data_IF_022652334834
#
_entry.id   IF_022652334834
#
_cell.length_a   1.000
_cell.length_b   1.000
_cell.length_c   1.000
_cell.angle_alpha   90.00
_cell.angle_beta   90.00
_cell.angle_gamma   90.00
#
_symmetry.space_group_name_H-M   'P 1'
#
loop_
_entity.id
_entity.type
_entity.pdbx_description
1 polymer ?
#
# COMPACT_ATOMS: atom_id res chain seq x y z
N UNK A 1 -12.81 1.75 -0.04
CA UNK A 1 -12.03 3.10 -1.55
C UNK A 1 -12.19 3.89 -1.09
N UNK A 2 -13.37 4.60 -0.52
CA UNK A 2 -14.03 5.52 -1.05
C UNK A 2 -12.95 7.45 -0.52
N UNK A 3 -12.30 7.04 0.38
CA UNK A 3 -11.39 8.16 0.94
C UNK A 3 -9.86 7.97 0.15
N UNK A 4 -9.41 6.28 -0.62
CA UNK A 4 -8.17 6.71 -1.36
C UNK A 4 -8.43 7.54 -2.68
N UNK A 5 -9.58 6.28 -3.08
CA UNK A 5 -9.74 6.93 -4.59
C UNK A 5 -9.57 8.61 -5.16
N UNK A 6 -10.07 9.37 -4.10
CA UNK A 6 -9.84 10.94 -4.19
C UNK A 6 -8.12 11.29 -4.54
N UNK A 7 -7.29 10.58 -3.75
CA UNK A 7 -5.89 10.91 -3.36
C UNK A 7 -5.63 10.18 -4.74
N UNK A 8 -6.05 9.49 -5.02
CA UNK A 8 -5.50 8.48 -6.51
C UNK A 8 -5.63 9.44 -7.58
N UNK A 9 -6.59 10.02 -7.71
CA UNK A 9 -7.22 10.90 -9.12
C UNK A 9 -6.08 12.03 -9.33
N UNK A 10 -6.18 12.82 -7.53
CA UNK A 10 -5.55 13.72 -7.55
C UNK A 10 -3.87 13.88 -7.87
N UNK A 11 -3.16 12.34 -8.07
CA UNK A 11 -1.79 11.86 -8.57
C UNK A 11 -2.03 11.56 -9.57
N UNK A 12 -2.89 11.15 -10.01
CA UNK A 12 -2.91 11.04 -11.72
C UNK A 12 -3.03 9.60 -11.96
N UNK A 13 -3.34 8.58 -10.97
CA UNK A 13 -3.33 7.60 -11.35
C UNK A 13 -4.38 6.70 -12.02
N UNK A 14 -6.06 7.71 -12.10
CA UNK A 14 -6.78 7.34 -13.17
C UNK A 14 -6.42 7.68 -14.41
N UNK A 15 -5.17 8.64 -15.06
CA UNK A 15 -5.36 8.69 -16.37
C UNK A 15 -4.92 7.45 -17.02
N UNK A 16 -5.39 7.21 -18.04
CA UNK A 16 -4.97 6.09 -19.74
C UNK A 16 -3.81 5.92 -19.55
N UNK A 17 -2.81 6.45 -18.49
CA UNK A 17 -1.20 5.84 -19.03
C UNK A 17 -1.00 5.18 -17.87
N UNK A 18 -1.66 4.83 -16.44
CA UNK A 18 -2.02 3.71 -15.57
C UNK A 18 -3.06 2.46 -16.21
N UNK A 19 -2.13 1.63 -16.15
CA UNK A 19 -3.44 0.06 -16.13
C UNK A 19 -3.37 -0.29 -14.88
N UNK A 20 -4.72 -0.59 -14.33
CA UNK A 20 -4.93 -0.80 -12.38
C UNK A 20 -6.12 -1.81 -13.20
N UNK A 21 -5.09 -3.38 -12.28
CA UNK A 21 -5.61 -4.16 -11.67
C UNK A 21 -6.30 -4.29 -10.29
N UNK A 22 -7.26 -4.79 -9.70
CA UNK A 22 -8.25 -4.47 -9.62
C UNK A 22 -7.90 -6.36 -8.80
N UNK A 23 -7.56 -6.34 -7.40
CA UNK A 23 -6.95 -7.98 -6.82
C UNK A 23 -7.36 -8.38 -5.77
N UNK A 24 -7.86 -9.98 -5.48
CA UNK A 24 -8.60 -10.62 -4.57
C UNK A 24 -8.49 -9.55 -2.81
N UNK A 25 -10.39 -9.53 -2.72
CA UNK A 25 -10.07 -9.22 -1.34
C UNK A 25 -10.09 -10.65 -0.03
N UNK A 26 -9.33 -10.37 0.58
CA UNK A 26 -8.80 -11.35 1.35
C UNK A 26 -9.35 -11.26 2.86
N UNK A 27 -10.16 -12.18 3.71
CA UNK A 27 -10.31 -12.28 4.84
C UNK A 27 -8.97 -12.38 6.04
N UNK A 28 -8.76 -11.43 6.79
CA UNK A 28 -8.08 -11.26 8.10
C UNK A 28 -8.39 -11.84 8.87
N UNK A 29 -7.92 -12.35 9.93
CA UNK A 29 -8.89 -13.22 11.30
C UNK A 29 -7.38 -12.27 12.19
N UNK A 30 -7.39 -11.52 13.21
CA UNK A 30 -6.26 -11.13 14.29
C UNK A 30 -6.77 -11.80 15.59
N UNK A 31 -6.40 -12.42 15.94
CA UNK A 31 -6.56 -13.05 17.73
C UNK A 31 -5.48 -12.28 18.73
N UNK A 32 -5.96 -11.48 19.69
CA UNK A 32 -5.08 -10.47 20.55
C UNK A 32 -5.29 -11.37 22.31
N UNK A 33 -5.76 -12.42 22.28
CA UNK A 33 -6.05 -13.10 23.20
C UNK A 33 -7.69 -13.30 23.56
N UNK A 34 -7.95 -11.82 23.70
CA UNK A 34 -9.21 -11.62 24.73
C UNK A 34 -10.68 -11.69 23.09
N UNK A 35 -10.10 -11.26 22.11
CA UNK A 35 -11.00 -10.44 20.94
C UNK A 35 -10.25 -11.06 19.49
N UNK A 36 -11.23 -11.48 18.61
CA UNK A 36 -11.21 -12.07 17.56
C UNK A 36 -11.44 -10.90 16.73
N UNK A 37 -10.34 -10.03 16.42
CA UNK A 37 -10.78 -8.76 14.83
C UNK A 37 -10.83 -9.39 13.43
N UNK A 38 -11.60 -9.44 12.93
CA UNK A 38 -12.05 -9.47 11.21
C UNK A 38 -11.86 -8.28 10.21
N UNK A 39 -11.17 -8.22 9.65
CA UNK A 39 -11.27 -7.93 8.89
C UNK A 39 -11.22 -7.99 7.19
N UNK A 40 -11.10 -7.06 6.21
CA UNK A 40 -11.06 -7.13 4.90
C UNK A 40 -9.75 -6.69 4.10
N UNK A 41 -8.97 -7.14 3.39
CA UNK A 41 -8.18 -6.23 2.78
C UNK A 41 -8.44 -6.45 1.14
N UNK A 42 -8.51 -5.15 0.87
CA UNK A 42 -8.74 -5.16 -0.29
C UNK A 42 -7.29 -4.63 -1.20
N UNK A 43 -7.43 -5.37 -2.76
CA UNK A 43 -5.72 -5.04 -3.14
C UNK A 43 -6.06 -4.38 -4.59
N UNK A 44 -5.28 -3.15 -4.49
CA UNK A 44 -5.24 -2.59 -5.61
C UNK A 44 -3.82 -2.00 -6.69
N UNK A 45 -3.52 -2.99 -7.85
CA UNK A 45 -2.39 -3.29 -8.02
C UNK A 45 -2.53 -1.97 -9.15
N UNK A 46 -1.30 -1.37 -9.42
CA UNK A 46 -1.22 -0.17 -10.13
C UNK A 46 -0.05 0.12 -11.34
N UNK A 47 0.17 -1.09 -12.32
CA UNK A 47 1.35 -0.76 -13.36
C UNK A 47 2.45 -1.87 -13.06
N UNK A 48 1.74 -2.67 -12.50
CA UNK A 48 2.74 -3.99 -11.73
C UNK A 48 3.52 -3.45 -10.90
N UNK A 49 3.51 -2.82 -10.73
CA UNK A 49 5.00 -1.46 -9.97
C UNK A 49 4.25 -1.00 -8.65
N UNK A 50 3.23 -1.00 -8.28
CA UNK A 50 2.26 -0.36 -6.93
C UNK A 50 1.50 -1.24 -6.42
N UNK A 51 1.44 -1.49 -5.46
CA UNK A 51 0.62 -2.20 -4.17
C UNK A 51 0.03 -1.41 -3.25
N UNK A 52 -1.38 -1.41 -3.62
CA UNK A 52 -2.36 -0.70 -2.27
C UNK A 52 -3.27 -1.56 -1.60
N UNK A 53 -2.78 -2.03 -0.41
CA UNK A 53 -3.86 -2.88 0.03
C UNK A 53 -4.39 -1.73 1.59
N UNK A 54 -5.75 -1.81 1.09
CA UNK A 54 -7.14 -1.33 2.15
C UNK A 54 -7.07 -1.81 2.92
N UNK A 55 -7.00 -1.82 3.99
CA UNK A 55 -7.52 -2.31 5.46
C UNK A 55 -9.47 -2.30 5.14
N UNK A 56 -10.45 -3.01 5.61
CA UNK A 56 -11.62 -2.41 6.02
C UNK A 56 -11.71 -3.69 7.22
N UNK A 57 -11.72 -2.72 8.14
CA UNK A 57 -12.08 -3.38 9.41
C UNK A 57 -12.93 -2.72 10.51
N UNK A 58 -14.32 -3.72 11.30
CA UNK A 58 -15.12 -3.16 12.05
C UNK A 58 -14.37 -2.34 13.31
N UNK A 59 -13.37 -2.73 13.44
CA UNK A 59 -12.18 -2.14 14.69
C UNK A 59 -11.13 -1.25 14.37
N UNK A 60 -11.37 -0.41 14.96
CA UNK A 60 -10.29 1.18 15.18
C UNK A 60 -8.75 0.24 15.28
N UNK A 61 -8.80 -0.25 16.16
CA UNK A 61 -7.46 -1.13 16.43
C UNK A 61 -6.56 -2.23 15.86
N UNK A 62 -7.30 -2.52 14.99
CA UNK A 62 -6.48 -2.85 13.41
C UNK A 62 -5.21 -1.87 13.19
N UNK A 63 -3.74 -2.53 13.95
CA UNK A 63 -2.72 -2.05 13.36
C UNK A 63 -2.46 -1.80 11.68
N UNK A 64 -1.87 -1.03 10.72
CA UNK A 64 -1.61 -1.65 9.70
C UNK A 64 -0.01 -2.04 9.54
N UNK A 65 0.67 -2.28 10.87
CA UNK A 65 1.71 -3.14 10.90
C UNK A 65 1.48 -4.33 10.79
N UNK A 66 0.53 -4.82 11.51
CA UNK A 66 0.02 -6.67 11.05
C UNK A 66 -0.25 -6.94 9.67
N UNK A 67 -0.80 -6.19 8.42
CA UNK A 67 -0.85 -5.96 7.16
C UNK A 67 0.40 -5.97 6.36
N UNK A 68 1.59 -5.52 7.00
CA UNK A 68 3.06 -5.45 6.64
C UNK A 68 3.48 -6.87 5.74
N UNK A 69 3.69 -8.02 6.40
CA UNK A 69 3.54 -9.35 5.99
C UNK A 69 3.32 -9.54 4.55
N UNK A 70 1.60 -9.95 4.02
CA UNK A 70 0.58 -9.78 3.50
C UNK A 70 1.55 -8.68 2.22
N UNK A 71 1.80 -7.36 2.74
CA UNK A 71 1.99 -5.97 1.52
C UNK A 71 3.23 -6.93 0.90
N UNK A 72 4.29 -7.31 1.47
CA UNK A 72 5.36 -7.89 1.16
C UNK A 72 5.37 -8.77 0.26
N UNK A 73 4.55 -10.43 0.73
CA UNK A 73 4.77 -11.09 -0.09
C UNK A 73 3.73 -10.70 -1.38
N UNK A 74 2.90 -9.82 -1.52
CA UNK A 74 2.20 -9.60 -3.18
C UNK A 74 3.43 -8.86 -3.38
N UNK A 75 4.05 -7.69 -3.15
CA UNK A 75 5.17 -6.94 -3.69
C UNK A 75 6.25 -8.21 -4.24
N UNK A 76 6.46 -8.81 -3.46
CA UNK A 76 7.75 -9.96 -3.66
C UNK A 76 7.27 -11.07 -5.09
N UNK A 77 6.04 -11.22 -5.25
CA UNK A 77 5.86 -11.42 -6.17
C UNK A 77 5.23 -11.36 -7.44
N UNK A 78 5.54 -10.09 -7.46
CA UNK A 78 5.72 -8.80 -8.60
C UNK A 78 6.19 -9.61 -9.31
N UNK A 79 5.58 -9.37 -11.37
CA UNK A 79 6.25 -9.79 -11.99
C UNK A 79 7.62 -8.77 -12.76
N UNK A 80 8.12 -7.73 -12.14
CA UNK A 80 8.96 -6.75 -11.96
C UNK A 80 9.81 -6.75 -11.32
N UNK A 81 11.13 -7.34 -11.81
CA UNK A 81 11.97 -7.41 -11.35
C UNK A 81 13.38 -6.49 -10.89
N UNK A 82 13.34 -5.27 -12.10
CA UNK A 82 14.59 -4.58 -13.10
C UNK A 82 14.06 -3.59 -11.81
N UNK A 83 12.37 -2.95 -11.64
CA UNK A 83 12.37 -1.87 -10.97
C UNK A 83 11.96 -2.10 -9.76
N UNK A 84 12.40 -0.74 -8.80
CA UNK A 84 11.94 -0.96 -7.67
C UNK A 84 10.17 -0.76 -7.35
N UNK A 85 9.49 -1.51 -6.46
CA UNK A 85 8.59 -1.97 -6.23
C UNK A 85 7.68 -1.66 -4.92
N UNK A 86 6.75 -0.81 -5.24
CA UNK A 86 5.80 0.58 -4.28
C UNK A 86 4.84 0.15 -3.83
N UNK A 87 4.86 -0.21 -2.41
CA UNK A 87 3.90 -0.56 -1.45
C UNK A 87 2.79 0.62 -0.74
N UNK A 88 1.80 0.88 -0.40
CA UNK A 88 0.62 1.75 0.73
C UNK A 88 -0.20 0.53 1.00
N UNK A 89 -0.03 1.04 2.69
CA UNK A 89 -1.17 -0.19 3.45
C UNK A 89 -1.54 1.15 4.06
N UNK A 90 -3.17 0.88 4.06
CA UNK A 90 -3.75 2.04 4.30
C UNK A 90 -5.16 1.65 5.04
N UNK A 91 -5.86 2.10 6.08
CA UNK A 91 -7.49 1.74 6.56
C UNK A 91 -8.09 3.30 6.08
N UNK A 92 -7.90 4.24 5.59
CA UNK A 92 -8.61 5.49 5.38
C UNK A 92 -7.85 6.54 6.26
N UNK A 93 -7.31 6.08 7.66
CA UNK A 93 -7.23 6.73 8.13
C UNK A 93 -5.58 7.30 8.68
N UNK A 94 -4.89 5.92 8.29
CA UNK A 94 -3.62 6.26 8.60
C UNK A 94 -2.99 5.34 7.06
N UNK A 95 -1.75 5.99 6.64
CA UNK A 95 -0.99 5.48 5.47
C UNK A 95 0.58 5.21 6.12
N UNK A 96 0.82 4.26 5.29
CA UNK A 96 2.50 3.55 5.07
C UNK A 96 2.66 3.19 4.05
N UNK A 97 3.36 4.16 3.65
CA UNK A 97 4.38 3.65 2.04
C UNK A 97 5.59 2.34 2.50
N UNK A 98 5.71 1.78 1.68
CA UNK A 98 6.84 0.76 1.41
C UNK A 98 7.60 1.26 -0.08
N UNK A 99 9.01 0.68 -0.26
CA UNK A 99 9.52 0.43 -1.03
C UNK A 99 10.26 -1.04 -0.88
N UNK A 100 10.09 -1.26 -2.16
CA UNK A 100 11.12 -3.00 -2.16
C UNK A 100 12.19 -2.40 -3.18
N UNK A 101 13.25 -2.96 -3.23
CA UNK A 101 14.42 -3.12 -4.15
C UNK A 101 15.00 -4.31 -4.50
N UNK A 102 14.11 -4.81 -5.75
CA UNK A 102 15.00 -5.83 -6.09
C UNK A 102 16.24 -6.08 -7.00
N UNK A 103 17.43 -6.67 -5.88
CA UNK A 103 18.80 -6.98 -6.15
C UNK A 103 18.97 -6.93 -7.84
N UNK A 104 20.25 -7.01 -8.10
CA UNK A 104 20.46 -6.96 -9.52
C UNK A 104 21.53 -7.85 -9.45
N UNK A 105 21.47 -8.64 -8.51
CA UNK A 105 22.73 -9.90 -8.18
C UNK A 105 21.87 -11.01 -7.75
N UNK A 106 21.69 -12.46 -8.46
CA UNK A 106 20.92 -13.23 -7.42
C UNK A 106 21.58 -13.97 -6.13
N UNK A 107 22.36 -13.28 -5.63
CA UNK A 107 22.97 -13.64 -4.56
C UNK A 107 22.76 -12.45 -3.10
N UNK A 108 21.87 -11.72 -3.51
CA UNK A 108 21.09 -10.85 -2.99
C UNK A 108 19.56 -10.95 -2.76
N UNK A 109 19.38 -11.12 -1.36
CA UNK A 109 17.66 -10.91 -0.74
C UNK A 109 17.37 -9.57 -1.35
N UNK A 110 16.10 -9.19 -1.53
CA UNK A 110 15.21 -8.26 -1.90
C UNK A 110 15.29 -7.66 -0.42
N UNK A 111 15.59 -6.23 -0.49
CA UNK A 111 15.74 -5.01 0.51
C UNK A 111 14.27 -3.94 0.51
N UNK A 112 13.68 -4.00 1.55
CA UNK A 112 12.34 -3.57 1.85
C UNK A 112 12.54 -2.29 3.07
N UNK A 113 12.29 -0.84 2.56
CA UNK A 113 11.86 -0.28 4.02
C UNK A 113 10.44 0.41 3.65
N UNK A 114 9.94 0.19 5.38
CA UNK A 114 8.56 1.72 5.56
C UNK A 114 9.13 2.47 5.63
N UNK A 115 7.90 3.34 5.65
CA UNK A 115 8.04 4.88 5.43
C UNK A 115 7.64 4.63 6.83
N UNK A 116 7.93 6.67 7.59
CA UNK A 116 7.10 6.85 9.12
C UNK A 116 5.51 6.54 8.47
N UNK A 117 4.71 6.50 9.78
CA UNK A 117 3.31 5.96 9.71
C UNK A 117 2.52 8.01 9.51
N UNK A 118 1.85 8.14 8.37
CA UNK A 118 1.07 9.47 8.30
C UNK A 118 -0.29 9.12 8.57
N UNK A 119 -0.96 10.16 9.31
CA UNK A 119 -2.26 10.43 10.10
C UNK A 119 -3.08 11.33 9.54
N UNK A 120 -4.24 11.04 8.70
CA UNK A 120 -4.91 12.44 8.47
C UNK A 120 -5.77 13.05 9.79
N UNK A 121 -5.82 12.12 11.17
CA UNK A 121 -6.77 12.49 11.87
C UNK A 121 -5.73 14.21 12.56
N UNK A 122 -6.72 14.84 13.59
CA UNK A 122 -5.93 16.13 14.03
C UNK A 122 -4.74 15.07 15.17
N UNK A 123 -3.55 15.96 15.73
CA UNK A 123 -3.16 17.51 15.13
C UNK A 123 -2.48 17.03 14.00
N UNK A 124 -2.45 15.95 13.29
CA UNK A 124 -1.81 15.32 12.29
C UNK A 124 -2.25 16.29 10.88
N UNK A 125 -1.51 16.88 10.34
CA UNK A 125 -1.91 17.12 8.72
C UNK A 125 -1.15 16.40 7.68
N UNK A 126 -1.54 15.50 7.75
CA UNK A 126 -0.19 14.50 6.63
C UNK A 126 -0.63 14.17 5.38
N UNK A 127 -1.98 14.70 5.01
CA UNK A 127 -2.90 14.55 3.90
C UNK A 127 -1.77 15.29 2.57
N UNK A 128 -1.50 16.38 2.65
CA UNK A 128 -0.49 17.32 1.71
C UNK A 128 0.54 16.00 1.25
N UNK A 129 1.21 15.61 2.65
CA UNK A 129 2.82 15.08 2.08
C UNK A 129 2.27 13.44 1.52
N UNK A 130 1.04 12.94 1.72
CA UNK A 130 0.52 11.52 1.22
C UNK A 130 0.80 11.53 -0.09
N UNK A 131 0.00 13.00 -0.56
CA UNK A 131 -0.48 13.37 -1.92
C UNK A 131 0.63 13.19 -2.50
N UNK A 132 1.35 13.97 -2.22
CA UNK A 132 3.07 14.20 -2.63
C UNK A 132 4.01 13.05 -3.05
N UNK A 133 3.97 12.12 -2.01
CA UNK A 133 4.79 10.59 -1.84
C UNK A 133 3.77 9.87 -3.46
N UNK A 134 2.49 10.07 -3.40
CA UNK A 134 1.77 9.34 -4.60
C UNK A 134 1.86 9.97 -5.65
N UNK A 135 2.08 11.49 -6.12
CA UNK A 135 2.55 11.92 -7.09
C UNK A 135 4.30 11.44 -7.40
N UNK A 136 4.91 11.20 -6.38
CA UNK A 136 5.91 10.98 -7.00
C UNK A 136 6.22 9.71 -7.27
N UNK A 137 5.63 8.56 -6.74
CA UNK A 137 5.69 7.23 -7.30
C UNK A 137 4.95 7.42 -8.64
N UNK A 138 3.74 7.82 -8.90
CA UNK A 138 3.11 8.29 -10.44
C UNK A 138 4.04 8.63 -11.11
N UNK A 139 5.03 9.32 -10.85
CA UNK A 139 6.17 9.91 -11.66
C UNK A 139 6.77 8.67 -11.94
N UNK A 140 8.00 8.13 -10.90
CA UNK A 140 8.90 6.94 -11.07
C UNK A 140 8.15 5.87 -11.87
N UNK A 141 6.44 5.41 -11.56
CA UNK A 141 6.10 4.31 -12.32
C UNK A 141 5.04 4.36 -13.82
N UNK A 142 5.17 5.66 -14.28
CA UNK A 142 4.85 6.00 -15.33
C UNK A 142 5.75 5.18 -16.85
N UNK A 143 5.03 4.22 -17.56
CA UNK A 143 5.73 3.95 -18.58
C UNK A 143 6.23 4.37 -19.68
#
# INVERSE_FOLDING_TARGET
>A
MAILSPLLDLAGFYSSQFAIADEESIEITANDGETIYRGRIDILVIQQSLWILVIESKSSSFSLHKALPQALAYMLASPNSTKPTFGLITNGGEYRFLKLNHPNSPTEPPQYAPSSLFSISPPDKHLPTVLQILRRIAKIIAP
#
